data_IF_020332925050
#
_entry.id   IF_020332925050
#
_cell.length_a   1.000
_cell.length_b   1.000
_cell.length_c   1.000
_cell.angle_alpha   90.00
_cell.angle_beta   90.00
_cell.angle_gamma   90.00
#
_symmetry.space_group_name_H-M   'P 1'
#
loop_
_entity.id
_entity.type
_entity.pdbx_description
1 polymer ?
#
# COMPACT_ATOMS: atom_id res chain seq x y z
N UNK A 1 -5.76 -1.31 -17.02
CA UNK A 1 -6.08 -2.34 -16.24
C UNK A 1 -4.66 -3.10 -16.13
N UNK A 2 -4.19 -2.26 -14.18
CA UNK A 2 -2.54 -2.74 -13.86
C UNK A 2 -2.92 -3.30 -13.50
N UNK A 3 -2.37 -4.36 -13.83
CA UNK A 3 -1.77 -6.37 -13.37
C UNK A 3 -1.30 -6.08 -12.04
N UNK A 4 -1.85 -6.31 -10.92
CA UNK A 4 -1.47 -6.11 -9.40
C UNK A 4 -0.37 -7.10 -9.20
N UNK A 5 -0.13 -8.09 -9.96
CA UNK A 5 0.77 -8.41 -10.10
C UNK A 5 2.39 -8.05 -10.57
N UNK A 6 2.42 -7.21 -10.63
CA UNK A 6 3.90 -6.72 -10.73
C UNK A 6 4.67 -5.52 -9.67
N UNK A 7 3.55 -5.29 -8.34
CA UNK A 7 4.77 -4.46 -7.67
C UNK A 7 5.13 -5.10 -6.38
N UNK A 8 5.63 -6.44 -7.14
CA UNK A 8 6.62 -7.42 -6.03
C UNK A 8 8.08 -7.22 -6.28
N UNK A 9 8.25 -6.40 -7.84
CA UNK A 9 9.93 -6.36 -7.80
C UNK A 9 10.75 -5.02 -7.58
N UNK A 10 9.56 -3.99 -7.13
CA UNK A 10 10.36 -2.73 -6.37
C UNK A 10 10.23 -2.76 -5.01
N UNK A 11 9.95 -3.62 -4.37
CA UNK A 11 9.43 -3.52 -2.82
C UNK A 11 9.44 -3.01 -1.94
N UNK A 12 10.96 -2.83 -1.83
CA UNK A 12 11.78 -1.76 -0.59
C UNK A 12 11.66 -0.78 -0.79
N UNK A 13 11.07 0.19 -2.09
CA UNK A 13 10.71 1.53 -2.13
C UNK A 13 9.12 1.79 -1.82
N UNK A 14 8.59 0.87 -2.23
CA UNK A 14 7.16 0.73 -2.13
C UNK A 14 6.57 0.26 -0.67
N UNK A 15 7.40 -0.32 -0.30
CA UNK A 15 6.88 -0.35 1.60
C UNK A 15 7.47 0.64 2.20
N UNK A 16 8.33 1.44 1.96
CA UNK A 16 8.43 2.74 2.61
C UNK A 16 7.38 3.71 2.34
N UNK A 17 6.87 3.86 1.02
CA UNK A 17 5.73 4.62 0.90
C UNK A 17 4.72 4.36 1.63
N UNK A 18 4.30 2.44 1.67
CA UNK A 18 2.80 2.25 2.37
C UNK A 18 2.91 2.09 3.88
N UNK A 19 4.41 2.51 4.41
CA UNK A 19 4.13 2.75 6.05
C UNK A 19 4.29 4.44 6.31
N UNK A 20 4.17 5.43 5.08
CA UNK A 20 3.30 6.62 5.27
C UNK A 20 1.93 6.50 4.62
N UNK A 21 1.39 5.54 4.11
CA UNK A 21 0.34 5.39 3.41
C UNK A 21 -0.84 4.48 4.58
N UNK A 22 -0.36 3.92 5.86
CA UNK A 22 -1.38 3.70 6.44
C UNK A 22 -1.89 4.76 7.08
N UNK A 23 -1.47 5.66 7.36
CA UNK A 23 -2.04 6.95 7.93
C UNK A 23 -3.42 8.05 7.24
N UNK A 24 -3.34 7.18 5.71
CA UNK A 24 -4.59 8.24 4.42
C UNK A 24 -5.30 7.27 3.90
N UNK A 25 -5.63 5.57 4.31
CA UNK A 25 -6.08 5.09 3.61
C UNK A 25 -7.69 5.88 4.11
N UNK A 26 -7.97 7.06 3.91
CA UNK A 26 -9.27 7.67 3.32
C UNK A 26 -9.09 6.87 1.56
N UNK A 27 -9.72 5.94 1.21
CA UNK A 27 -9.73 5.25 -0.33
C UNK A 27 -10.10 6.39 -0.87
N UNK A 28 -9.18 7.23 -1.37
CA UNK A 28 -8.52 8.18 -2.72
C UNK A 28 -8.97 7.35 -3.73
N UNK A 29 -10.24 6.65 -4.37
CA UNK A 29 -10.43 6.40 -5.55
C UNK A 29 -10.12 7.35 -6.28
N UNK A 30 -8.48 7.27 -6.72
CA UNK A 30 -8.36 7.61 -8.03
C UNK A 30 -8.91 7.72 -8.91
N UNK A 31 -9.61 9.28 -9.44
CA UNK A 31 -10.18 9.68 -10.24
C UNK A 31 -9.50 9.49 -11.44
N UNK A 32 -8.76 8.58 -11.92
CA UNK A 32 -8.14 8.72 -13.07
C UNK A 32 -9.33 7.78 -13.39
N UNK A 33 -9.89 8.96 -14.44
CA UNK A 33 -11.12 8.58 -16.00
C UNK A 33 -10.93 9.98 -16.46
N UNK A 34 -10.40 10.59 -16.76
CA UNK A 34 -10.30 12.27 -17.17
C UNK A 34 -10.96 11.90 -18.79
N UNK A 35 -12.01 10.98 -19.01
CA UNK A 35 -12.34 10.88 -20.44
C UNK A 35 -13.99 10.38 -20.19
N UNK A 36 -14.46 10.77 -19.23
CA UNK A 36 -16.06 10.95 -18.96
C UNK A 36 -16.11 11.67 -17.99
N UNK A 37 -16.57 13.54 -18.94
CA UNK A 37 -17.05 14.92 -18.44
C UNK A 37 -18.74 13.72 -17.51
N UNK A 38 -18.80 13.61 -16.91
CA UNK A 38 -20.41 13.14 -16.14
C UNK A 38 -20.86 15.14 -16.29
N UNK A 39 -21.75 15.50 -17.34
CA UNK A 39 -22.38 16.43 -17.39
C UNK A 39 -23.38 16.66 -16.09
N UNK A 40 -22.87 15.57 -14.97
CA UNK A 40 -23.77 16.10 -13.80
C UNK A 40 -23.93 17.18 -13.15
N UNK A 41 -24.55 18.58 -13.42
CA UNK A 41 -24.71 19.33 -12.62
C UNK A 41 -25.39 19.41 -11.20
N UNK A 42 -24.27 19.35 -10.03
CA UNK A 42 -24.82 19.47 -8.78
C UNK A 42 -24.83 20.51 -8.36
N UNK A 43 -26.36 20.75 -7.65
CA UNK A 43 -26.49 22.05 -6.86
C UNK A 43 -25.80 22.04 -5.46
N UNK A 44 -24.09 22.84 -5.18
CA UNK A 44 -23.21 22.76 -4.47
C UNK A 44 -24.34 23.14 -2.93
N UNK A 45 -24.76 23.70 -3.07
CA UNK A 45 -25.69 24.17 -1.37
C UNK A 45 -26.53 22.85 -1.26
N UNK A 46 -27.29 22.40 -1.85
CA UNK A 46 -27.77 21.65 -1.10
C UNK A 46 -27.12 20.08 -1.44
N UNK A 47 -25.48 19.90 -1.85
CA UNK A 47 -24.71 18.87 -1.81
C UNK A 47 -24.05 19.42 -0.18
N UNK A 48 -23.76 20.20 -0.15
CA UNK A 48 -23.30 20.73 1.42
C UNK A 48 -23.92 20.48 2.58
N UNK A 49 -25.50 21.24 2.46
CA UNK A 49 -26.25 20.58 3.52
C UNK A 49 -26.20 19.24 3.43
N UNK A 50 -26.41 18.18 2.83
CA UNK A 50 -26.83 17.00 2.75
C UNK A 50 -25.09 16.32 3.27
N UNK A 51 -24.12 16.84 2.80
CA UNK A 51 -23.07 16.77 3.73
C UNK A 51 -22.87 16.13 5.30
N UNK A 52 -23.29 18.15 5.62
CA UNK A 52 -23.19 18.39 6.80
C UNK A 52 -24.09 17.55 7.95
N UNK A 53 -25.57 17.13 7.51
CA UNK A 53 -26.54 16.55 8.11
C UNK A 53 -25.89 15.12 7.71
N UNK A 54 -25.21 14.13 6.90
CA UNK A 54 -24.59 12.98 6.94
C UNK A 54 -23.35 12.73 7.98
N UNK A 55 -22.63 14.09 7.83
CA UNK A 55 -21.63 14.09 9.15
C UNK A 55 -22.32 14.17 9.83
N UNK A 56 -23.15 14.90 10.69
CA UNK A 56 -23.29 14.93 12.14
C UNK A 56 -23.84 13.83 12.09
N UNK A 57 -24.72 12.91 11.43
CA UNK A 57 -25.33 11.03 11.90
C UNK A 57 -24.27 10.33 11.81
N UNK A 58 -23.17 10.69 11.02
CA UNK A 58 -21.98 9.28 11.51
C UNK A 58 -20.78 10.21 12.39
N UNK A 59 -20.91 10.96 13.21
CA UNK A 59 -19.71 11.50 13.98
C UNK A 59 -20.00 10.30 15.22
N UNK A 60 -20.66 9.80 16.11
CA UNK A 60 -20.20 8.99 16.21
C UNK A 60 -19.29 7.44 15.96
N UNK A 61 -19.66 7.17 14.85
CA UNK A 61 -18.92 6.15 14.09
C UNK A 61 -17.46 6.98 13.96
N UNK A 62 -16.97 7.57 13.46
CA UNK A 62 -15.79 8.26 13.19
C UNK A 62 -15.15 8.19 14.43
N UNK A 63 -15.51 8.34 15.53
CA UNK A 63 -14.86 8.82 16.87
C UNK A 63 -14.52 7.09 17.64
N UNK A 64 -15.30 6.17 17.01
CA UNK A 64 -15.50 4.52 17.08
C UNK A 64 -14.09 3.72 16.18
N UNK A 65 -14.35 4.19 14.96
CA UNK A 65 -13.32 4.28 13.88
C UNK A 65 -11.99 4.63 14.31
N UNK A 66 -11.56 5.89 14.64
CA UNK A 66 -10.58 6.50 15.43
C UNK A 66 -9.87 5.76 16.55
N UNK A 67 -10.58 5.70 17.80
CA UNK A 67 -10.36 4.56 18.98
C UNK A 67 -9.36 3.20 18.01
N UNK A 68 -10.12 2.54 17.07
CA UNK A 68 -10.05 1.37 16.73
C UNK A 68 -8.65 1.59 15.64
N UNK A 69 -7.97 2.82 14.83
CA UNK A 69 -7.23 2.56 14.10
C UNK A 69 -5.92 3.10 15.43
N UNK A 70 -6.03 3.93 16.02
CA UNK A 70 -5.33 4.15 17.33
C UNK A 70 -4.65 2.58 17.87
N UNK A 71 -5.82 1.51 18.16
CA UNK A 71 -5.23 0.64 18.64
C UNK A 71 -4.40 -0.67 17.71
N UNK A 72 -4.64 -0.38 15.86
CA UNK A 72 -3.42 -0.95 15.56
C UNK A 72 -2.84 -0.39 15.07
N UNK A 73 -2.47 0.62 15.52
CA UNK A 73 -1.21 1.91 15.26
C UNK A 73 -0.15 1.57 16.39
N UNK A 74 -1.17 1.45 17.90
CA UNK A 74 -0.16 0.62 19.23
C UNK A 74 0.38 -0.42 18.85
N UNK A 75 -0.29 -1.63 18.13
CA UNK A 75 -0.21 -3.01 18.00
C UNK A 75 1.20 -2.63 17.29
N UNK A 76 1.07 -2.07 15.92
CA UNK A 76 2.19 -1.80 14.52
C UNK A 76 2.86 -1.31 15.28
N UNK A 77 3.22 -0.27 16.16
CA UNK A 77 4.68 0.56 16.61
C UNK A 77 5.32 -0.27 17.76
N UNK A 78 4.23 -1.63 18.20
CA UNK A 78 4.97 -2.05 19.46
C UNK A 78 5.41 -3.64 18.88
N UNK A 79 4.49 -3.87 17.89
CA UNK A 79 5.26 -5.19 17.26
C UNK A 79 5.71 -5.57 16.41
N UNK A 80 5.67 -4.19 14.92
CA UNK A 80 6.18 -4.25 13.87
C UNK A 80 7.67 -3.44 13.55
N UNK A 81 7.12 -2.18 13.73
CA UNK A 81 8.02 -1.33 13.54
C UNK A 81 9.35 -1.33 13.82
N UNK A 82 10.10 -1.87 15.03
CA UNK A 82 11.29 -2.02 15.46
C UNK A 82 11.99 -3.27 14.01
N UNK A 83 11.26 -3.92 14.05
CA UNK A 83 11.44 -5.40 12.78
C UNK A 83 11.46 -4.74 11.32
N UNK A 84 10.55 -4.05 10.89
CA UNK A 84 10.63 -3.36 10.16
C UNK A 84 11.64 -2.42 9.49
N UNK A 85 12.21 -1.57 10.32
CA UNK A 85 13.09 -0.37 10.47
C UNK A 85 14.51 -1.28 10.51
N UNK A 86 14.51 -2.92 11.54
CA UNK A 86 15.68 -3.31 11.42
C UNK A 86 16.18 -4.04 10.16
N UNK A 87 15.50 -4.99 9.63
CA UNK A 87 15.25 -5.35 8.18
C UNK A 87 15.53 -4.75 7.32
N UNK A 88 14.77 -3.38 7.16
CA UNK A 88 14.81 -2.63 5.72
C UNK A 88 16.86 -2.48 6.01
N UNK A 89 16.84 -1.92 7.20
CA UNK A 89 18.37 -1.28 6.88
C UNK A 89 19.38 -2.51 6.89
N UNK A 90 18.77 -3.76 7.39
CA UNK A 90 19.97 -5.15 6.77
C UNK A 90 19.81 -5.46 5.40
N UNK A 91 18.73 -4.94 4.40
CA UNK A 91 18.79 -5.03 2.95
C UNK A 91 19.16 -3.93 2.39
N UNK A 92 19.08 -2.70 2.90
CA UNK A 92 20.04 -1.63 2.48
C UNK A 92 21.21 -2.04 2.49
N UNK A 93 21.80 -2.15 3.60
CA UNK A 93 23.33 -2.55 3.42
C UNK A 93 23.76 -4.11 2.70
N UNK A 94 22.86 -4.60 2.48
CA UNK A 94 23.18 -5.82 1.45
C UNK A 94 23.32 -5.02 0.65
N UNK A 95 21.83 -4.50 0.01
CA UNK A 95 22.22 -3.73 -1.65
C UNK A 95 23.47 -3.06 -1.77
N UNK A 96 23.55 -1.91 -0.65
CA UNK A 96 25.03 -1.26 -1.10
C UNK A 96 26.47 -1.90 -1.08
N UNK A 97 26.22 -2.83 -0.23
CA UNK A 97 27.26 -4.21 -0.42
C UNK A 97 27.69 -4.51 -1.60
N UNK A 98 26.82 -4.64 -2.61
CA UNK A 98 26.42 -5.48 -3.54
C UNK A 98 26.19 -5.16 -4.95
N UNK A 99 25.96 -3.49 -5.16
CA UNK A 99 25.42 -2.41 -5.82
C UNK A 99 26.24 -2.83 -7.31
N UNK A 100 27.62 -2.87 -7.22
CA UNK A 100 28.09 -2.58 -8.46
C UNK A 100 28.21 -4.23 -9.14
N UNK A 101 27.99 -5.26 -8.67
CA UNK A 101 27.49 -6.88 -9.49
C UNK A 101 26.20 -6.94 -9.18
N UNK A 102 25.13 -6.44 -8.64
CA UNK A 102 23.64 -6.02 -8.96
C UNK A 102 23.70 -5.57 -10.61
N UNK A 103 23.94 -4.18 -10.22
CA UNK A 103 24.26 -3.60 -11.57
C UNK A 103 24.76 -4.25 -12.87
N UNK A 104 25.97 -4.69 -13.14
CA UNK A 104 26.26 -5.64 -13.83
C UNK A 104 24.87 -6.77 -14.05
N UNK A 105 24.58 -7.24 -13.29
CA UNK A 105 23.79 -8.73 -13.35
C UNK A 105 22.23 -7.94 -14.28
N UNK A 106 21.96 -7.16 -13.59
CA UNK A 106 20.85 -6.57 -14.31
C UNK A 106 20.76 -5.86 -15.99
N UNK A 107 21.77 -5.39 -16.25
CA UNK A 107 22.63 -5.16 -17.38
C UNK A 107 22.67 -6.02 -18.65
N UNK A 108 23.07 -7.29 -17.74
CA UNK A 108 22.64 -8.55 -18.67
C UNK A 108 21.09 -9.35 -18.18
N UNK A 109 20.57 -8.82 -17.93
CA UNK A 109 19.13 -9.75 -17.61
C UNK A 109 18.32 -8.74 -18.76
N UNK A 110 18.26 -7.36 -19.13
CA UNK A 110 17.29 -6.43 -19.66
C UNK A 110 15.97 -6.56 -19.33
N UNK A 111 14.88 -6.53 -20.21
CA UNK A 111 13.76 -6.93 -19.29
C UNK A 111 13.16 -8.19 -17.85
N UNK A 112 14.03 -9.13 -18.16
CA UNK A 112 13.89 -10.02 -17.59
C UNK A 112 13.34 -10.34 -16.10
N UNK A 113 12.17 -10.18 -15.73
CA UNK A 113 11.82 -10.31 -14.49
C UNK A 113 12.18 -11.80 -13.50
N UNK A 114 12.30 -11.62 -12.25
CA UNK A 114 11.56 -12.78 -11.35
C UNK A 114 10.78 -12.41 -9.78
N UNK A 115 9.98 -13.77 -9.62
CA UNK A 115 9.35 -13.64 -8.26
C UNK A 115 9.53 -14.61 -7.63
N UNK A 116 10.17 -15.51 -7.37
CA UNK A 116 11.08 -16.15 -6.94
C UNK A 116 12.65 -16.21 -6.55
N UNK A 117 12.99 -16.79 -5.35
CA UNK A 117 14.16 -17.07 -4.66
C UNK A 117 14.90 -17.83 -5.78
N UNK A 118 14.46 -19.12 -6.67
CA UNK A 118 14.87 -20.17 -7.47
C UNK A 118 14.69 -19.59 -8.83
N UNK A 119 14.11 -18.47 -9.31
CA UNK A 119 14.03 -18.11 -10.63
C UNK A 119 15.11 -17.15 -10.46
N UNK A 120 15.24 -16.25 -9.41
CA UNK A 120 16.97 -15.06 -9.33
C UNK A 120 17.96 -15.68 -9.48
N UNK A 121 17.90 -16.95 -8.28
CA UNK A 121 19.51 -17.99 -8.59
C UNK A 121 19.27 -18.60 -10.07
N UNK A 122 18.37 -19.40 -10.85
CA UNK A 122 18.51 -19.07 -12.09
C UNK A 122 19.07 -17.97 -13.50
N UNK A 123 18.83 -17.21 -12.98
CA UNK A 123 19.21 -16.47 -13.57
C UNK A 123 20.60 -15.95 -13.06
N UNK A 124 21.00 -16.06 -12.25
CA UNK A 124 22.49 -15.71 -11.77
C UNK A 124 23.42 -17.16 -12.07
N UNK A 125 22.65 -17.69 -12.79
CA UNK A 125 23.54 -19.21 -13.14
C UNK A 125 23.86 -19.17 -14.43
N UNK A 126 22.62 -18.56 -15.27
CA UNK A 126 22.53 -18.12 -16.85
C UNK A 126 22.95 -17.15 -17.11
N UNK A 127 24.11 -16.20 -16.34
CA UNK A 127 24.27 -14.95 -16.31
C UNK A 127 25.60 -15.18 -16.68
N UNK A 128 26.21 -14.17 -17.73
CA UNK A 128 27.28 -14.28 -17.91
C UNK A 128 28.87 -13.81 -17.20
N UNK A 129 28.65 -13.73 -15.60
CA UNK A 129 29.21 -13.01 -15.15
C UNK A 129 30.80 -14.00 -14.18
N UNK A 130 31.22 -13.65 -13.68
CA UNK A 130 32.39 -14.42 -13.86
C UNK A 130 31.81 -15.03 -12.23
N UNK A 131 32.76 -16.45 -12.15
CA UNK A 131 32.65 -17.01 -10.77
C UNK A 131 32.57 -16.53 -9.70
N UNK A 132 33.21 -15.68 -9.19
CA UNK A 132 33.16 -14.92 -8.09
C UNK A 132 32.13 -14.09 -8.10
N UNK A 133 31.95 -13.30 -9.13
CA UNK A 133 30.41 -12.11 -9.04
C UNK A 133 29.28 -13.53 -9.39
N UNK A 134 29.20 -14.60 -9.82
CA UNK A 134 27.83 -15.45 -9.41
C UNK A 134 27.86 -16.16 -8.26
N UNK A 135 29.20 -16.37 -7.51
CA UNK A 135 28.71 -16.40 -5.78
C UNK A 135 28.52 -15.54 -5.14
N UNK A 136 29.02 -14.27 -5.17
CA UNK A 136 28.54 -13.46 -4.85
C UNK A 136 26.82 -13.12 -4.75
N UNK A 137 26.25 -12.85 -5.97
CA UNK A 137 24.76 -12.23 -6.06
C UNK A 137 24.03 -14.00 -5.41
N UNK A 138 25.09 -15.59 -5.78
CA UNK A 138 24.07 -16.41 -4.93
C UNK A 138 23.89 -16.03 -3.56
N UNK A 139 25.22 -15.94 -2.95
CA UNK A 139 25.32 -14.94 -1.50
C UNK A 139 24.17 -14.00 -1.29
N UNK A 140 24.14 -13.03 -1.85
CA UNK A 140 23.05 -11.87 -2.13
C UNK A 140 21.83 -12.35 -2.20
N UNK A 141 21.34 -13.29 -2.85
CA UNK A 141 19.81 -13.42 -3.22
C UNK A 141 19.45 -14.39 -1.78
N UNK A 142 20.50 -15.13 -1.66
CA UNK A 142 19.95 -15.91 -0.16
C UNK A 142 19.67 -15.44 0.94
N UNK A 143 20.45 -14.52 1.06
CA UNK A 143 20.62 -13.41 2.25
C UNK A 143 19.40 -12.57 2.18
N UNK A 144 18.82 -12.03 1.04
CA UNK A 144 17.77 -10.67 0.45
C UNK A 144 16.55 -11.68 0.95
N UNK A 145 16.41 -12.66 0.09
CA UNK A 145 15.66 -13.65 0.51
C UNK A 145 14.95 -14.27 2.12
N UNK A 146 15.87 -14.14 3.15
CA UNK A 146 15.88 -14.39 3.95
C UNK A 146 15.69 -13.60 5.32
N UNK A 147 15.95 -12.08 4.50
CA UNK A 147 15.38 -11.28 5.44
C UNK A 147 13.83 -11.00 4.60
N UNK A 148 13.65 -10.65 3.85
CA UNK A 148 12.51 -10.54 3.10
C UNK A 148 11.51 -11.69 4.06
N UNK A 149 11.42 -13.05 4.03
CA UNK A 149 10.82 -14.10 4.57
C UNK A 149 10.69 -13.61 6.04
N UNK A 150 11.58 -13.25 6.75
CA UNK A 150 11.29 -12.54 8.24
C UNK A 150 10.69 -11.53 8.36
N UNK A 151 10.46 -10.71 7.21
CA UNK A 151 9.69 -9.30 7.01
C UNK A 151 8.39 -10.09 6.81
N UNK A 152 8.08 -10.76 5.93
CA UNK A 152 6.88 -11.26 5.93
C UNK A 152 6.04 -11.87 7.19
N UNK A 153 6.83 -12.65 7.83
CA UNK A 153 6.42 -13.48 9.00
C UNK A 153 6.22 -12.50 9.73
N UNK A 154 6.43 -10.82 9.93
CA UNK A 154 6.16 -10.27 10.57
C UNK A 154 5.00 -9.57 10.62
N UNK A 155 4.59 -8.94 9.43
CA UNK A 155 3.52 -8.58 8.78
C UNK A 155 2.28 -9.59 8.94
N UNK A 156 2.36 -11.08 8.51
CA UNK A 156 2.27 -11.96 9.05
C UNK A 156 1.24 -11.80 10.32
N UNK A 157 2.18 -11.76 11.29
CA UNK A 157 1.74 -12.14 12.71
C UNK A 157 1.01 -10.48 13.04
N UNK A 158 1.42 -9.15 12.23
CA UNK A 158 0.74 -8.15 12.62
C UNK A 158 -1.00 -8.20 12.13
N UNK A 159 -1.32 -8.94 10.91
CA UNK A 159 -2.39 -8.74 10.30
C UNK A 159 -3.24 -9.90 11.11
N UNK A 160 -2.33 -11.08 11.40
CA UNK A 160 -3.23 -11.92 12.88
C UNK A 160 -4.00 -10.90 13.95
N UNK A 161 -3.10 -10.28 13.86
CA UNK A 161 -3.10 -9.62 15.51
C UNK A 161 -4.63 -8.43 15.36
N UNK A 162 -4.46 -7.92 14.29
CA UNK A 162 -5.42 -6.91 13.60
C UNK A 162 -6.65 -6.82 12.98
N UNK A 163 -6.40 -8.45 12.72
CA UNK A 163 -7.79 -8.78 12.22
C UNK A 163 -9.50 -8.77 12.39
N UNK A 164 -9.68 -8.74 13.41
CA UNK A 164 -10.65 -8.21 14.13
C UNK A 164 -10.95 -6.45 14.46
N UNK A 165 -9.80 -6.23 14.20
CA UNK A 165 -10.36 -4.25 14.46
C UNK A 165 -10.07 -3.86 13.16
N UNK A 166 -9.60 -4.88 12.44
CA UNK A 166 -10.04 -4.44 10.80
C UNK A 166 -10.93 -4.67 9.97
N UNK A 167 -11.85 -5.51 9.95
CA UNK A 167 -13.09 -6.09 10.59
C UNK A 167 -14.28 -5.21 11.02
N UNK A 168 -14.05 -4.84 12.22
CA UNK A 168 -15.10 -3.77 12.74
C UNK A 168 -14.73 -2.62 12.01
N UNK A 169 -13.57 -1.89 11.72
CA UNK A 169 -13.53 -0.92 10.53
C UNK A 169 -14.12 -1.46 9.22
N UNK A 170 -14.10 -2.03 9.03
CA UNK A 170 -14.86 -2.40 7.34
C UNK A 170 -16.62 -2.29 7.53
N UNK A 171 -16.88 -2.53 8.68
CA UNK A 171 -18.39 -2.58 9.68
C UNK A 171 -18.77 -1.37 9.52
N UNK A 172 -17.78 -0.56 9.95
CA UNK A 172 -18.38 0.93 10.66
C UNK A 172 -18.18 1.69 9.47
N UNK A 173 -17.23 1.58 8.63
CA UNK A 173 -17.46 2.27 7.16
C UNK A 173 -18.65 1.83 6.50
N UNK A 174 -19.21 0.56 5.94
CA UNK A 174 -20.17 0.50 6.10
C UNK A 174 -21.55 1.31 6.05
N UNK A 175 -21.31 1.04 7.58
CA UNK A 175 -22.56 2.06 8.62
C UNK A 175 -22.47 3.78 7.98
N UNK A 176 -21.13 4.15 7.91
CA UNK A 176 -20.88 5.17 7.38
C UNK A 176 -21.64 5.51 6.00
N UNK A 177 -20.84 4.88 4.93
CA UNK A 177 -21.50 4.62 3.90
C UNK A 177 -22.94 4.54 3.70
N UNK A 178 -23.86 3.94 4.45
CA UNK A 178 -25.04 3.44 4.15
C UNK A 178 -25.98 4.88 4.79
N UNK A 179 -25.37 5.93 5.65
CA UNK A 179 -25.69 7.17 6.17
C UNK A 179 -25.60 7.93 5.27
N UNK A 180 -24.48 8.23 4.60
CA UNK A 180 -24.59 9.45 3.45
C UNK A 180 -25.05 8.61 2.17
N UNK A 181 -25.75 7.78 1.50
CA UNK A 181 -26.81 6.98 0.95
C UNK A 181 -27.76 7.70 1.52
N UNK A 182 -28.34 7.59 2.69
CA UNK A 182 -29.84 8.16 3.06
C UNK A 182 -29.65 9.49 2.62
N UNK A 183 -29.07 10.26 3.18
CA UNK A 183 -29.10 11.67 2.28
C UNK A 183 -28.57 11.93 1.19
N UNK A 184 -28.50 10.92 0.44
CA UNK A 184 -28.57 10.80 -1.33
C UNK A 184 -27.38 11.46 -1.63
N UNK A 185 -26.35 11.51 -0.93
CA UNK A 185 -24.77 11.63 -1.04
C UNK A 185 -24.42 10.09 -1.72
N UNK A 186 -24.37 9.90 -3.12
CA UNK A 186 -23.58 9.00 -3.91
C UNK A 186 -21.86 9.43 -3.94
N UNK A 187 -21.78 8.05 -4.61
CA UNK A 187 -20.18 8.80 -5.24
C UNK A 187 -20.11 8.94 -6.66
N UNK A 188 -21.08 9.26 -7.19
CA UNK A 188 -21.05 9.93 -8.71
C UNK A 188 -21.29 11.39 -7.89
N UNK A 189 -22.26 11.52 -7.04
CA UNK A 189 -22.53 13.27 -6.67
C UNK A 189 -21.83 13.88 -5.75
N UNK A 190 -20.37 12.99 -5.14
CA UNK A 190 -19.56 13.57 -4.79
C UNK A 190 -18.22 13.75 -5.59
N UNK A 191 -17.89 12.84 -6.49
CA UNK A 191 -17.15 13.03 -7.85
C UNK A 191 -17.46 14.65 -8.38
N UNK A 192 -19.13 14.68 -9.12
CA UNK A 192 -19.11 15.71 -9.35
C UNK A 192 -19.00 16.93 -8.60
N UNK A 193 -19.58 17.16 -7.45
CA UNK A 193 -19.36 18.54 -6.39
C UNK A 193 -17.96 18.37 -6.45
N UNK A 194 -17.34 17.66 -6.19
CA UNK A 194 -15.49 17.72 -5.57
C UNK A 194 -14.72 18.62 -7.33
N UNK A 195 -15.20 18.16 -8.54
CA UNK A 195 -14.96 18.51 -9.50
C UNK A 195 -15.27 19.66 -9.46
N UNK A 196 -16.55 19.98 -9.17
CA UNK A 196 -16.88 21.65 -9.60
C UNK A 196 -16.21 22.53 -8.34
N UNK A 197 -15.85 21.74 -7.45
CA UNK A 197 -14.91 22.89 -6.19
C UNK A 197 -13.66 23.04 -6.70
N UNK A 198 -13.37 22.07 -8.05
CA UNK A 198 -12.22 22.25 -8.07
C UNK A 198 -10.93 21.27 -6.95
N UNK A 199 -11.82 20.15 -6.29
CA UNK A 199 -10.90 19.45 -5.60
C UNK A 199 -10.70 18.13 -5.98
N UNK A 200 -10.11 17.33 -5.53
CA UNK A 200 -9.83 15.98 -5.82
C UNK A 200 -10.79 15.16 -4.37
N UNK A 201 -11.84 14.96 -4.97
CA UNK A 201 -12.48 13.47 -4.29
C UNK A 201 -11.70 12.33 -2.98
N UNK A 202 -11.62 12.79 -2.23
CA UNK A 202 -11.34 12.18 -1.15
C UNK A 202 -11.37 10.62 -1.22
#
# INVERSE_FOLDING_TARGET
MINLKHFKSLSIITLLSLSAFAGTYQTKSYADEATHSTSLKVNVTSVEKKLANADKEAEPIYAKMDKIQKSIDNIRTSKLSSDERTLTKKINKLNEKHQAVLEKFYNQLGDKRWHSKKEALSLVAQSKLSKTEKNNLTSYFKTYYKHQQALDKKYDNFNKLTSSQQSKLETLTKKADAIYKKHGITKDILMAYYAQKGMTAD
#
